data_IF_764046205556
#
_entry.id   IF_764046205556
#
_cell.length_a   1.000
_cell.length_b   1.000
_cell.length_c   1.000
_cell.angle_alpha   90.00
_cell.angle_beta   90.00
_cell.angle_gamma   90.00
#
_symmetry.space_group_name_H-M   'P 1'
#
loop_
_entity.id
_entity.type
_entity.pdbx_description
1 polymer ?
#
# COMPACT_ATOMS: atom_id res chain seq x y z
N UNK A 1 16.50 17.16 -5.32
CA UNK A 1 15.67 15.87 -5.76
C UNK A 1 15.12 14.97 -4.24
N UNK A 2 13.89 15.38 -4.08
CA UNK A 2 13.81 14.76 -3.23
C UNK A 2 13.06 13.04 -3.70
N UNK A 3 14.21 11.57 -3.22
CA UNK A 3 14.22 10.76 -3.77
C UNK A 3 12.90 9.82 -4.27
N UNK A 4 13.54 8.91 -4.85
CA UNK A 4 11.67 8.02 -5.51
C UNK A 4 10.65 7.31 -4.19
N UNK A 5 9.92 7.17 -4.08
CA UNK A 5 9.20 6.84 -2.88
C UNK A 5 9.05 5.00 -3.06
N UNK A 6 10.21 4.71 -2.05
CA UNK A 6 10.39 3.49 -1.57
C UNK A 6 9.00 2.62 -1.13
N UNK A 7 8.14 3.39 -0.67
CA UNK A 7 6.96 2.57 0.06
C UNK A 7 7.32 3.58 2.03
N UNK A 8 6.27 3.68 2.70
CA UNK A 8 6.47 3.97 3.93
C UNK A 8 7.57 3.06 4.80
N UNK A 9 8.37 3.85 5.74
CA UNK A 9 9.11 3.02 6.81
C UNK A 9 8.15 2.12 7.84
N UNK A 10 8.57 1.84 8.79
CA UNK A 10 8.20 1.11 9.66
C UNK A 10 7.81 1.95 11.07
N UNK A 11 8.81 3.01 11.28
CA UNK A 11 8.40 4.13 12.09
C UNK A 11 6.67 5.12 11.33
N UNK A 12 6.92 5.39 10.18
CA UNK A 12 5.93 6.22 9.42
C UNK A 12 4.64 5.42 9.66
N UNK A 13 5.05 4.18 9.14
CA UNK A 13 3.51 3.41 9.46
C UNK A 13 2.86 2.81 10.85
N UNK A 14 3.60 3.14 11.58
CA UNK A 14 3.18 3.43 13.12
C UNK A 14 2.14 4.34 13.30
N UNK A 15 2.25 5.38 12.81
CA UNK A 15 1.29 6.65 12.64
C UNK A 15 0.44 6.27 11.93
N UNK A 16 0.35 5.41 11.10
CA UNK A 16 -1.54 5.04 10.58
C UNK A 16 -2.04 3.75 11.28
N UNK A 17 -0.91 2.84 12.13
CA UNK A 17 -1.55 1.75 12.00
C UNK A 17 -2.80 1.35 13.15
N UNK A 18 -3.06 2.53 13.88
CA UNK A 18 -3.99 2.58 14.79
C UNK A 18 -5.36 3.12 14.19
N UNK A 19 -5.50 3.73 12.87
CA UNK A 19 -6.39 4.51 11.88
C UNK A 19 -6.93 3.36 11.26
N UNK A 20 -6.82 2.06 10.48
CA UNK A 20 -6.94 0.68 9.84
C UNK A 20 -7.61 0.17 11.14
N UNK A 21 -8.82 -0.34 10.57
CA UNK A 21 -9.55 -1.70 10.92
C UNK A 21 -8.17 -2.76 11.18
N UNK A 22 -8.55 -3.75 12.53
CA UNK A 22 -8.08 -5.04 12.55
C UNK A 22 -8.64 -5.89 11.01
N UNK A 23 -7.78 -6.06 10.25
CA UNK A 23 -8.45 -6.96 8.89
C UNK A 23 -8.86 -7.87 10.02
N UNK A 24 -9.94 -8.23 9.42
CA UNK A 24 -11.15 -9.10 9.80
C UNK A 24 -11.01 -10.50 8.60
N UNK A 25 -10.37 -11.55 9.23
CA UNK A 25 -9.73 -12.82 8.09
C UNK A 25 -11.18 -13.29 7.56
N UNK A 26 -11.15 -12.29 5.93
CA UNK A 26 -12.31 -12.67 5.07
C UNK A 26 -12.54 -14.26 5.01
N UNK A 27 -13.92 -14.75 5.35
CA UNK A 27 -14.31 -16.33 5.41
C UNK A 27 -14.22 -17.19 4.22
N UNK A 28 -14.09 -16.39 3.11
CA UNK A 28 -13.52 -17.24 1.44
C UNK A 28 -13.10 -16.02 1.21
N UNK A 29 -12.47 -16.60 -0.09
CA UNK A 29 -11.93 -16.15 -1.42
C UNK A 29 -10.68 -15.04 -1.40
N UNK A 30 -8.94 -15.27 -1.59
CA UNK A 30 -8.37 -14.51 -1.54
C UNK A 30 -7.99 -13.71 -0.31
N UNK A 31 -6.64 -13.78 -0.14
CA UNK A 31 -6.10 -13.14 1.62
C UNK A 31 -6.05 -11.81 1.24
N UNK A 32 -6.57 -11.04 2.33
CA UNK A 32 -6.76 -9.43 2.77
C UNK A 32 -4.87 -9.09 2.21
N UNK A 33 -5.01 -8.02 1.18
CA UNK A 33 -3.55 -7.39 0.60
C UNK A 33 -3.81 -6.28 2.20
N UNK A 34 -2.68 -6.02 2.84
CA UNK A 34 -1.87 -5.46 4.13
C UNK A 34 -2.34 -4.12 3.29
N UNK A 35 -3.22 -3.09 4.54
CA UNK A 35 -3.39 -1.87 4.48
C UNK A 35 -2.23 -0.67 4.23
N UNK A 36 -1.23 -1.37 4.63
CA UNK A 36 0.16 -0.71 4.17
C UNK A 36 0.31 -0.64 2.75
N UNK A 37 0.07 -1.33 2.43
CA UNK A 37 0.26 -1.81 0.54
C UNK A 37 -0.83 -1.10 -0.32
N UNK A 38 -1.53 -0.76 0.70
CA UNK A 38 -2.82 0.09 -0.26
C UNK A 38 -2.39 1.64 -0.23
N UNK A 39 -1.91 1.90 1.08
CA UNK A 39 -1.35 3.90 1.85
C UNK A 39 0.19 3.85 0.63
N UNK A 40 1.20 2.34 0.22
CA UNK A 40 1.89 2.82 -0.29
C UNK A 40 1.67 3.01 -2.01
N UNK A 41 0.62 2.44 -2.09
CA UNK A 41 0.24 2.79 -3.70
C UNK A 41 -0.36 4.11 -3.85
N UNK A 42 -1.21 4.61 -2.47
CA UNK A 42 -1.95 5.62 -3.08
C UNK A 42 -1.09 7.20 -2.51
N UNK A 43 -0.06 7.15 -2.18
CA UNK A 43 0.90 7.62 -1.38
C UNK A 43 1.94 8.15 -2.71
N UNK A 44 2.47 6.45 -3.72
CA UNK A 44 2.97 7.19 -4.56
C UNK A 44 2.28 7.53 -6.18
N UNK A 45 1.30 7.19 -5.96
CA UNK A 45 0.12 8.06 -7.03
C UNK A 45 -0.43 9.15 -6.92
N UNK A 46 -0.10 9.61 -5.79
CA UNK A 46 -0.25 11.34 -5.10
C UNK A 46 1.14 11.61 -5.69
N UNK A 47 2.22 11.48 -5.49
CA UNK A 47 3.55 11.92 -5.87
C UNK A 47 3.56 12.04 -7.22
N UNK A 48 3.39 10.73 -7.64
CA UNK A 48 3.96 10.82 -9.04
C UNK A 48 2.70 11.21 -10.58
N UNK A 49 1.55 11.16 -9.86
CA UNK A 49 0.31 11.39 -10.70
C UNK A 49 -0.01 9.96 -11.61
N UNK A 50 0.93 8.84 -11.60
CA UNK A 50 0.30 7.68 -12.39
C UNK A 50 -0.90 7.46 -11.97
N UNK A 51 -1.26 6.33 -12.97
CA UNK A 51 -2.13 5.52 -12.62
C UNK A 51 -2.17 4.10 -11.90
N UNK A 52 -3.01 3.89 -11.51
CA UNK A 52 -3.13 2.12 -10.60
C UNK A 52 -2.37 1.26 -11.77
N UNK A 53 -2.48 1.12 -12.63
CA UNK A 53 -2.00 0.09 -13.40
C UNK A 53 -0.50 0.57 -13.89
N UNK A 54 -0.10 1.51 -13.42
CA UNK A 54 1.64 2.06 -14.12
C UNK A 54 2.03 2.23 -12.14
N UNK A 55 1.53 1.60 -11.63
CA UNK A 55 2.20 1.48 -10.64
C UNK A 55 3.70 0.28 -10.17
N UNK A 56 4.61 1.01 -9.45
CA UNK A 56 5.91 -0.38 -9.68
C UNK A 56 5.32 -1.84 -9.34
N UNK A 57 6.21 -2.59 -9.90
CA UNK A 57 5.86 -4.22 -9.40
C UNK A 57 6.34 -4.46 -9.04
N UNK A 58 6.17 -5.06 -7.38
CA UNK A 58 6.77 -5.52 -5.92
C UNK A 58 5.48 -5.79 -4.95
N UNK A 59 6.71 -6.13 -3.97
CA UNK A 59 5.64 -6.96 -3.02
C UNK A 59 5.20 -6.17 -1.78
N UNK A 60 5.50 -4.76 -1.99
CA UNK A 60 4.63 -3.91 -1.00
C UNK A 60 3.53 -3.10 -1.79
N UNK A 61 3.06 -3.15 -3.07
CA UNK A 61 2.41 -2.60 -3.40
C UNK A 61 0.89 -2.92 -3.67
N UNK A 62 -0.03 -2.46 -3.12
CA UNK A 62 -1.51 -3.08 -3.43
C UNK A 62 -1.96 -3.18 -4.86
N UNK A 63 -1.04 -3.84 -6.00
CA UNK A 63 -1.35 -4.42 -6.94
C UNK A 63 -2.17 -5.85 -6.77
N UNK A 64 -3.66 -5.29 -6.59
CA UNK A 64 -4.80 -6.69 -6.87
C UNK A 64 -4.23 -7.67 -7.64
N UNK A 65 -4.20 -8.55 -7.52
CA UNK A 65 -4.67 -9.66 -8.57
C UNK A 65 -3.47 -9.56 -9.67
N UNK A 66 -2.36 -10.27 -10.14
CA UNK A 66 -2.52 -11.41 -11.48
C UNK A 66 -3.54 -12.43 -11.30
#
# INVERSE_FOLDING_TARGET
>A
MAGRFEGLSDLEWKWFEDIFPTSDSRSRGMPHVPFRYVLNSLRYILITGCRWCNLPQGKIWGTGSA
#
